data_IF_248595076388
#
_entry.id   IF_248595076388
#
_cell.length_a   1.000
_cell.length_b   1.000
_cell.length_c   1.000
_cell.angle_alpha   90.00
_cell.angle_beta   90.00
_cell.angle_gamma   90.00
#
_symmetry.space_group_name_H-M   'P 1'
#
loop_
_entity.id
_entity.type
_entity.pdbx_description
1 polymer ?
#
# COMPACT_ATOMS: atom_id res chain seq x y z
N UNK A 1 -21.00 -7.96 -13.48
CA UNK A 1 -20.78 -7.83 -12.98
C UNK A 1 -20.18 -7.85 -12.64
N UNK A 2 -19.19 -7.30 -12.49
CA UNK A 2 -19.15 -7.61 -12.31
C UNK A 2 -18.29 -7.38 -11.76
N UNK A 3 -18.42 -7.56 -11.88
CA UNK A 3 -17.72 -7.60 -11.28
C UNK A 3 -16.68 -6.62 -10.62
N UNK A 4 -16.51 -7.07 -10.68
CA UNK A 4 -15.61 -5.91 -9.88
C UNK A 4 -15.47 -5.95 -9.35
N UNK A 5 -15.36 -6.73 -8.68
CA UNK A 5 -15.18 -6.63 -7.41
C UNK A 5 -13.79 -6.93 -7.18
N UNK A 6 -13.18 -5.70 -6.94
CA UNK A 6 -11.88 -5.37 -6.69
C UNK A 6 -11.54 -5.81 -5.78
N UNK A 7 -11.57 -6.89 -4.61
CA UNK A 7 -11.04 -6.55 -3.43
C UNK A 7 -9.93 -6.03 -3.24
N UNK A 8 -9.31 -5.15 -2.40
CA UNK A 8 -8.00 -4.38 -2.20
C UNK A 8 -7.66 -5.03 -0.70
N UNK A 9 -6.51 -5.71 -0.40
CA UNK A 9 -5.84 -5.63 0.57
C UNK A 9 -5.16 -4.32 1.10
N UNK A 10 -4.44 -3.89 1.84
CA UNK A 10 -3.12 -3.44 2.44
C UNK A 10 -2.11 -3.94 2.77
N UNK A 11 -1.15 -3.95 1.46
CA UNK A 11 -0.07 -4.60 1.57
C UNK A 11 1.31 -4.20 2.42
N UNK A 12 1.04 -2.73 2.62
CA UNK A 12 1.76 -1.65 3.34
C UNK A 12 1.64 -0.35 3.80
N UNK A 13 1.69 -0.23 5.00
CA UNK A 13 1.52 1.28 5.15
C UNK A 13 2.70 2.34 5.53
N UNK A 14 2.24 3.26 5.89
CA UNK A 14 3.64 3.64 6.10
C UNK A 14 3.14 5.53 6.36
N UNK A 15 3.98 6.27 6.96
CA UNK A 15 3.43 7.88 6.84
C UNK A 15 4.41 8.47 5.72
N UNK A 16 5.92 7.70 5.46
CA UNK A 16 6.31 8.19 4.69
C UNK A 16 6.10 7.97 3.37
N UNK A 17 5.59 8.70 2.27
CA UNK A 17 5.18 8.52 1.24
C UNK A 17 6.09 7.82 0.36
N UNK A 18 7.38 8.21 0.73
CA UNK A 18 8.66 7.75 -0.43
C UNK A 18 8.98 6.01 -0.30
N UNK A 19 8.40 5.38 1.12
CA UNK A 19 8.63 4.32 0.81
C UNK A 19 7.41 3.63 0.00
N UNK A 20 6.04 4.56 -0.11
CA UNK A 20 5.10 3.70 -0.25
C UNK A 20 5.50 3.69 -1.59
N UNK A 21 6.11 4.52 -2.65
CA UNK A 21 6.15 4.98 -3.78
C UNK A 21 7.40 3.90 -3.91
N UNK A 22 8.73 3.57 -3.43
CA UNK A 22 9.88 2.83 -3.46
C UNK A 22 8.80 1.29 -3.54
N UNK A 23 8.04 0.76 -2.58
CA UNK A 23 7.26 -0.01 -2.52
C UNK A 23 6.50 -0.53 -3.67
N UNK A 24 5.59 0.64 -4.17
CA UNK A 24 4.47 0.61 -5.26
C UNK A 24 5.43 0.23 -6.93
N UNK A 25 6.98 0.88 -6.94
CA UNK A 25 7.54 0.70 -8.17
C UNK A 25 8.41 -0.90 -7.61
N UNK A 26 8.89 -1.36 -7.13
CA UNK A 26 9.09 -2.57 -6.87
C UNK A 26 8.07 -3.93 -7.12
N UNK A 27 7.04 -3.55 -6.66
CA UNK A 27 5.62 -4.80 -6.84
C UNK A 27 5.56 -4.42 -8.81
N UNK A 28 5.36 -3.37 -9.42
CA UNK A 28 5.52 -3.18 -10.80
C UNK A 28 6.24 -3.67 -11.33
N UNK A 29 7.84 -3.52 -10.94
CA UNK A 29 8.75 -4.29 -11.58
C UNK A 29 8.20 -5.96 -11.73
N UNK A 30 7.37 -6.60 -11.13
CA UNK A 30 6.97 -7.88 -10.62
C UNK A 30 5.65 -8.12 -11.51
N UNK A 31 5.18 -7.10 -12.12
CA UNK A 31 4.18 -7.57 -12.75
C UNK A 31 2.43 -7.20 -11.86
N UNK A 32 2.75 -6.40 -10.46
CA UNK A 32 1.81 -6.48 -9.61
C UNK A 32 1.25 -5.31 -9.36
N UNK A 33 -0.18 -4.87 -9.64
CA UNK A 33 -0.43 -3.95 -9.39
C UNK A 33 -0.76 -3.67 -8.37
N UNK A 34 -1.03 -1.90 -8.20
CA UNK A 34 -0.56 -1.57 -6.47
C UNK A 34 -1.13 -0.06 -6.87
N UNK A 35 -2.07 0.04 -5.72
CA UNK A 35 -2.62 1.50 -5.53
C UNK A 35 -2.37 2.02 -4.45
N UNK A 36 -2.13 3.42 -4.32
CA UNK A 36 -1.62 4.43 -3.41
C UNK A 36 -3.21 5.10 -2.70
N UNK A 37 -3.34 4.49 -1.73
CA UNK A 37 -4.63 4.99 -1.06
C UNK A 37 -4.21 6.28 0.35
N UNK A 38 -4.20 7.49 0.23
CA UNK A 38 -3.92 8.35 0.71
C UNK A 38 -4.97 8.82 1.93
N UNK A 39 -4.63 8.58 3.12
CA UNK A 39 -5.69 8.55 3.88
C UNK A 39 -5.21 10.09 4.55
N UNK A 40 -6.34 11.31 4.81
CA UNK A 40 -5.94 12.19 5.25
C UNK A 40 -6.92 12.11 6.61
N UNK A 41 -6.40 11.22 7.65
CA UNK A 41 -6.90 11.15 9.01
C UNK A 41 -6.69 12.15 9.83
N UNK A 42 -7.24 12.95 9.89
CA UNK A 42 -7.19 14.25 10.74
C UNK A 42 -7.53 13.93 12.35
N UNK A 43 -6.65 13.28 12.63
CA UNK A 43 -6.89 12.96 14.22
C UNK A 43 -5.70 14.00 14.77
N UNK A 44 -5.93 15.09 15.82
CA UNK A 44 -5.71 15.68 16.48
C UNK A 44 -5.17 15.58 17.24
N UNK A 45 -4.27 14.75 18.22
CA UNK A 45 -3.44 14.78 18.59
C UNK A 45 -2.86 15.80 19.34
N UNK A 46 -3.69 16.88 20.10
CA UNK A 46 -2.71 18.22 20.35
C UNK A 46 -2.84 18.78 19.14
N UNK A 47 -1.64 19.39 18.86
CA UNK A 47 -1.71 19.94 17.10
C UNK A 47 -1.02 19.20 16.15
N UNK A 48 -1.19 17.95 15.94
CA UNK A 48 -0.41 17.56 15.07
C UNK A 48 -1.25 16.37 14.52
N UNK A 49 -1.03 17.09 13.38
CA UNK A 49 -1.79 15.91 12.20
C UNK A 49 -0.74 14.81 11.37
N UNK A 50 -1.42 13.36 11.61
CA UNK A 50 -1.04 12.33 11.14
C UNK A 50 -1.25 11.61 9.63
N UNK A 51 -0.59 12.18 8.92
CA UNK A 51 -1.29 11.37 7.64
C UNK A 51 -0.49 9.91 7.30
N UNK A 52 -1.64 9.05 6.92
CA UNK A 52 -1.33 7.67 6.56
C UNK A 52 -1.62 7.17 5.19
N UNK A 53 -0.29 6.75 4.61
CA UNK A 53 -0.53 6.26 3.32
C UNK A 53 -0.87 4.58 3.04
N UNK A 54 -1.35 4.30 2.55
CA UNK A 54 -1.58 2.75 2.46
C UNK A 54 -1.10 2.40 0.61
N UNK A 55 -0.38 1.80 0.88
CA UNK A 55 -0.20 0.60 -0.79
C UNK A 55 -1.09 -0.68 -0.91
N UNK A 56 -1.95 -0.59 -1.74
CA UNK A 56 -3.24 -1.99 -1.58
C UNK A 56 -2.42 -2.70 -2.82
N UNK A 57 -2.87 -3.70 -3.07
CA UNK A 57 -3.05 -4.79 -3.77
C UNK A 57 -4.15 -5.73 -3.80
N UNK A 58 -4.85 -6.38 -5.24
CA UNK A 58 -5.38 -7.06 -5.29
C UNK A 58 -5.40 -8.45 -4.31
N UNK A 59 -6.44 -8.47 -3.80
CA UNK A 59 -6.29 -9.61 -2.78
C UNK A 59 -5.38 -10.87 -3.35
N UNK A 60 -5.67 -11.42 -4.69
CA UNK A 60 -5.12 -12.84 -5.12
C UNK A 60 -3.75 -12.31 -5.32
N UNK A 61 -3.22 -11.05 -5.27
CA UNK A 61 -1.43 -10.72 -5.14
C UNK A 61 -0.87 -10.12 -3.86
N UNK A 62 -2.07 -10.54 -2.94
CA UNK A 62 -1.78 -9.95 -1.79
C UNK A 62 -0.68 -11.03 -1.28
N UNK A 63 -0.23 -12.40 -1.09
CA UNK A 63 0.25 -13.04 -0.29
C UNK A 63 2.17 -12.93 -1.65
N UNK A 64 1.86 -12.73 -2.39
CA UNK A 64 2.98 -12.72 -3.29
C UNK A 64 3.55 -11.06 -2.96
N UNK A 65 2.78 -10.63 -2.98
CA UNK A 65 3.65 -8.52 -2.92
C UNK A 65 3.74 -8.60 -1.73
N UNK A 66 3.12 -9.41 -0.40
CA UNK A 66 3.49 -9.67 0.88
C UNK A 66 5.14 -10.04 0.57
N UNK A 67 5.31 -11.29 0.18
CA UNK A 67 6.65 -11.86 0.09
C UNK A 67 7.62 -10.95 -0.58
N UNK A 68 7.62 -10.43 -1.70
CA UNK A 68 8.16 -9.35 -2.45
C UNK A 68 8.93 -8.33 -1.53
N UNK A 69 7.98 -7.74 -0.81
CA UNK A 69 8.46 -6.58 0.10
C UNK A 69 8.90 -7.00 1.71
N UNK A 70 9.11 -8.00 1.58
CA UNK A 70 9.64 -8.90 2.47
C UNK A 70 11.14 -9.38 2.41
N UNK A 71 10.98 -9.20 0.95
CA UNK A 71 12.45 -9.74 0.52
C UNK A 71 13.14 -8.64 0.16
N UNK A 72 12.96 -7.35 0.33
CA UNK A 72 13.14 -6.38 0.15
C UNK A 72 14.06 -5.97 1.46
N UNK A 73 14.16 -6.71 2.70
CA UNK A 73 14.31 -6.48 3.85
C UNK A 73 15.79 -6.75 4.24
N UNK A 74 16.64 -5.89 4.44
CA UNK A 74 17.95 -6.27 4.71
C UNK A 74 18.17 -6.22 6.30
#
# INVERSE_FOLDING_TARGET
>A
MEASEKKLKVVLRSTFIHQIHLAKAKLESKGIKSYIVDEHITYTIGTAFIEDYKLMVNYTDFNEAHTILSLHKT
#
